data_IF_984730662951
#
_entry.id   IF_984730662951
#
_cell.length_a   1.000
_cell.length_b   1.000
_cell.length_c   1.000
_cell.angle_alpha   90.00
_cell.angle_beta   90.00
_cell.angle_gamma   90.00
#
_symmetry.space_group_name_H-M   'P 1'
#
loop_
_entity.id
_entity.type
_entity.pdbx_description
1 polymer ?
#
# COMPACT_ATOMS: atom_id res chain seq x y z
N UNK A 1 9.65 -5.50 25.16
CA UNK A 1 9.94 -4.95 23.51
C UNK A 1 8.13 -5.22 23.11
N UNK A 2 7.91 -6.29 23.09
CA UNK A 2 6.17 -6.92 22.23
C UNK A 2 5.26 -6.00 23.05
N UNK A 3 5.76 -6.01 24.72
CA UNK A 3 4.17 -5.87 25.30
C UNK A 3 4.02 -4.07 24.75
N UNK A 4 4.84 -3.57 24.47
CA UNK A 4 4.90 -1.96 24.25
C UNK A 4 4.38 -1.49 22.81
N UNK A 5 4.57 -2.64 21.96
CA UNK A 5 4.17 -2.58 20.53
C UNK A 5 2.59 -3.00 20.67
N UNK A 6 2.70 -4.11 21.22
CA UNK A 6 0.87 -4.25 21.11
C UNK A 6 -0.03 -3.34 21.84
N UNK A 7 0.34 -3.01 23.22
CA UNK A 7 0.08 -1.56 23.27
C UNK A 7 -0.16 -0.65 22.53
N UNK A 8 0.42 -0.13 21.64
CA UNK A 8 0.88 1.09 20.66
C UNK A 8 0.23 0.40 19.68
N UNK A 9 -0.21 -0.31 18.88
CA UNK A 9 -1.25 -0.70 18.06
C UNK A 9 -2.40 -1.22 18.25
N UNK A 10 -2.92 -1.41 19.50
CA UNK A 10 -4.33 -1.50 20.27
C UNK A 10 -4.62 0.03 20.49
N UNK A 11 -3.77 1.20 20.78
CA UNK A 11 -3.77 2.32 21.07
C UNK A 11 -4.59 3.25 19.87
N UNK A 12 -3.73 2.33 18.03
CA UNK A 12 -4.22 3.28 16.84
C UNK A 12 -5.45 2.51 17.03
N UNK A 13 -5.57 1.37 16.99
CA UNK A 13 -7.20 0.76 16.43
C UNK A 13 -8.06 1.67 17.61
N UNK A 14 -7.86 1.97 18.57
CA UNK A 14 -8.90 2.99 19.42
C UNK A 14 -9.13 4.24 18.91
N UNK A 15 -7.96 4.97 18.57
CA UNK A 15 -7.43 6.07 18.81
C UNK A 15 -8.70 6.38 17.22
N UNK A 16 -9.32 7.93 17.07
CA UNK A 16 -10.29 8.56 15.75
C UNK A 16 -9.63 7.94 14.78
N UNK A 17 -9.75 7.48 13.53
CA UNK A 17 -8.94 7.02 12.91
C UNK A 17 -8.50 8.42 11.79
N UNK A 18 -9.00 9.21 11.68
CA UNK A 18 -9.18 10.86 11.07
C UNK A 18 -7.85 11.68 11.19
N UNK A 19 -7.48 11.46 12.43
CA UNK A 19 -6.18 11.78 13.13
C UNK A 19 -5.42 11.20 12.90
N UNK A 20 -5.18 9.86 12.19
CA UNK A 20 -4.10 8.85 12.25
C UNK A 20 -2.46 9.04 12.20
N UNK A 21 -2.48 10.08 11.45
CA UNK A 21 -0.95 10.67 10.84
C UNK A 21 -0.70 12.03 12.17
N UNK A 22 -1.68 12.18 12.77
CA UNK A 22 -1.12 12.87 14.03
C UNK A 22 -1.14 12.02 15.20
N UNK A 23 -1.67 10.85 15.42
CA UNK A 23 -1.85 10.04 16.59
C UNK A 23 -0.01 8.98 16.18
N UNK A 24 0.23 9.05 14.98
CA UNK A 24 1.00 7.97 14.87
C UNK A 24 2.81 9.02 15.22
N UNK A 25 2.71 9.92 14.99
CA UNK A 25 3.70 11.24 15.03
C UNK A 25 3.82 11.30 16.73
N UNK A 26 2.50 11.75 17.15
CA UNK A 26 2.74 11.73 18.93
C UNK A 26 3.24 10.25 19.56
N UNK A 27 2.63 9.20 18.87
CA UNK A 27 3.01 7.61 19.49
C UNK A 27 4.67 7.61 19.39
N UNK A 28 5.10 7.96 18.38
CA UNK A 28 6.06 7.57 18.16
C UNK A 28 7.27 8.71 18.61
N UNK A 29 6.69 10.54 19.27
CA UNK A 29 7.44 10.76 19.97
C UNK A 29 7.70 10.37 21.87
N UNK A 30 5.96 9.71 21.67
CA UNK A 30 5.91 9.41 23.00
C UNK A 30 6.66 8.00 23.10
N UNK A 31 7.42 7.08 22.35
CA UNK A 31 7.95 6.16 22.21
C UNK A 31 8.83 5.97 21.24
N UNK A 32 10.31 7.04 21.37
CA UNK A 32 11.37 6.68 19.69
C UNK A 32 12.05 5.47 19.23
N UNK A 33 11.58 4.38 20.65
CA UNK A 33 12.36 2.94 20.13
C UNK A 33 11.60 2.08 18.97
N UNK A 34 10.27 2.61 19.35
CA UNK A 34 9.41 1.86 18.30
C UNK A 34 9.11 2.38 17.04
N UNK A 35 10.01 3.20 16.70
CA UNK A 35 9.60 4.12 15.79
C UNK A 35 9.72 3.35 14.32
N UNK A 36 10.40 2.47 14.03
CA UNK A 36 10.51 1.39 12.64
C UNK A 36 9.31 0.48 12.71
N UNK A 37 9.35 -0.19 13.90
CA UNK A 37 8.27 -1.13 14.28
C UNK A 37 7.09 -0.65 13.67
N UNK A 38 6.78 0.87 14.56
CA UNK A 38 5.47 1.35 14.21
C UNK A 38 5.21 2.20 12.70
N UNK A 39 5.93 2.66 12.27
CA UNK A 39 5.59 3.03 10.56
C UNK A 39 5.44 1.61 9.58
N UNK A 40 6.16 0.80 10.09
CA UNK A 40 5.98 -0.56 9.04
C UNK A 40 4.49 -1.55 9.43
N UNK A 41 4.14 -1.21 10.86
CA UNK A 41 2.89 -2.31 11.52
C UNK A 41 1.37 -1.06 11.18
N UNK A 42 1.67 -0.07 11.06
CA UNK A 42 0.76 0.65 11.37
C UNK A 42 0.39 1.58 9.71
N UNK A 43 -0.44 0.82 9.02
CA UNK A 43 -1.02 1.72 7.69
C UNK A 43 -1.77 3.03 7.60
N UNK A 44 -1.15 3.82 7.20
CA UNK A 44 -1.07 5.47 6.87
C UNK A 44 -1.90 5.81 5.34
N UNK A 45 -3.07 6.54 5.56
CA UNK A 45 -3.45 7.34 4.52
C UNK A 45 -2.75 7.53 3.18
N UNK A 46 -2.74 6.67 1.81
CA UNK A 46 -1.98 7.31 1.07
C UNK A 46 -1.72 8.66 0.20
N UNK A 47 -0.62 8.82 0.15
CA UNK A 47 -0.59 10.04 -0.54
C UNK A 47 -0.36 10.26 -1.97
N UNK A 48 -0.90 11.12 -2.43
CA UNK A 48 -0.53 10.95 -4.26
C UNK A 48 0.72 11.90 -4.05
N UNK A 49 1.85 11.71 -4.57
CA UNK A 49 2.60 12.58 -5.35
C UNK A 49 3.01 12.63 -7.12
N UNK A 50 3.12 13.17 -7.35
CA UNK A 50 3.77 12.96 -9.08
C UNK A 50 5.15 13.34 -9.24
N UNK A 51 5.31 12.05 -10.51
CA UNK A 51 6.63 11.87 -11.15
C UNK A 51 7.12 12.66 -11.85
N UNK A 52 8.11 13.73 -11.53
CA UNK A 52 8.09 15.16 -12.43
C UNK A 52 8.66 14.50 -13.82
N UNK A 53 9.90 13.41 -14.30
CA UNK A 53 9.71 12.97 -15.06
C UNK A 53 9.01 12.52 -15.97
N UNK A 54 7.69 11.53 -15.56
CA UNK A 54 7.01 11.18 -16.74
C UNK A 54 5.67 11.87 -16.56
N UNK A 55 5.31 12.58 -15.96
CA UNK A 55 4.17 13.21 -15.57
C UNK A 55 2.83 12.83 -14.95
N UNK A 56 3.26 11.51 -14.15
CA UNK A 56 1.90 10.24 -13.98
C UNK A 56 2.35 11.14 -12.50
N UNK A 57 0.94 10.60 -11.94
CA UNK A 57 0.87 10.46 -10.14
C UNK A 57 1.09 9.53 -9.75
N UNK A 58 1.80 8.75 -8.56
CA UNK A 58 2.13 7.27 -7.92
C UNK A 58 1.57 7.48 -6.14
N UNK A 59 1.35 6.89 -5.88
CA UNK A 59 1.04 6.79 -4.32
C UNK A 59 2.49 6.47 -3.38
N UNK A 60 2.37 7.18 -2.36
CA UNK A 60 3.64 6.79 -1.47
C UNK A 60 3.34 6.36 0.01
N UNK A 61 4.51 4.97 -0.11
CA UNK A 61 3.79 4.31 1.72
C UNK A 61 5.29 4.17 2.22
N UNK A 62 5.87 3.25 3.31
CA UNK A 62 6.89 3.24 3.90
C UNK A 62 7.64 2.29 2.63
N UNK A 63 6.69 1.37 2.05
CA UNK A 63 7.72 -0.03 1.06
C UNK A 63 8.19 0.78 -0.02
N UNK A 64 8.04 2.11 -0.78
CA UNK A 64 8.51 2.94 -1.72
C UNK A 64 9.79 3.94 -1.25
N UNK A 65 9.86 4.04 0.37
CA UNK A 65 10.77 5.40 0.51
C UNK A 65 11.62 4.60 0.92
N UNK A 66 13.05 5.27 0.96
CA UNK A 66 14.71 5.36 1.22
C UNK A 66 14.27 6.71 2.15
N UNK A 67 15.08 6.96 3.55
CA UNK A 67 15.49 7.98 4.25
C UNK A 67 14.28 9.07 4.05
N UNK A 68 14.01 10.10 3.72
CA UNK A 68 12.90 10.99 3.52
C UNK A 68 12.61 11.18 1.80
N UNK A 69 13.29 9.86 0.40
CA UNK A 69 12.97 9.92 -0.42
C UNK A 69 11.97 9.00 -0.78
N UNK A 70 10.88 8.89 -2.13
CA UNK A 70 10.38 8.00 -2.19
C UNK A 70 10.49 7.75 -4.12
N UNK A 71 10.38 6.12 -4.37
CA UNK A 71 10.74 5.75 -5.58
C UNK A 71 9.46 6.19 -6.35
N UNK A 72 9.60 6.21 -7.44
CA UNK A 72 8.50 6.36 -8.70
C UNK A 72 8.11 4.69 -9.14
N UNK A 73 7.47 4.17 -9.36
CA UNK A 73 7.19 2.93 -10.11
C UNK A 73 7.17 3.65 -11.90
N UNK A 74 7.19 4.66 -12.12
CA UNK A 74 6.95 5.01 -13.66
C UNK A 74 8.63 5.30 -13.79
N UNK A 75 9.00 6.32 -13.57
CA UNK A 75 10.81 6.27 -13.97
C UNK A 75 11.97 5.65 -13.27
N UNK A 76 11.69 4.69 -11.69
CA UNK A 76 12.11 4.08 -11.25
C UNK A 76 13.31 5.10 -10.37
N UNK A 77 13.42 6.14 -9.82
CA UNK A 77 14.04 7.14 -9.40
C UNK A 77 13.35 7.81 -7.96
N UNK A 78 13.91 7.93 -7.37
CA UNK A 78 13.60 8.67 -5.83
C UNK A 78 13.65 10.04 -6.11
N UNK A 79 12.49 10.77 -5.52
CA UNK A 79 12.24 12.16 -5.41
C UNK A 79 12.32 12.49 -3.64
N UNK A 80 12.90 13.27 -3.10
CA UNK A 80 14.42 13.82 -3.39
C UNK A 80 15.25 12.65 -4.38
N UNK A 81 15.89 13.03 -4.92
CA UNK A 81 17.09 12.36 -5.98
C UNK A 81 18.17 11.52 -5.02
N UNK A 82 18.08 10.48 -4.05
CA UNK A 82 19.35 9.81 -3.87
C UNK A 82 20.28 8.87 -4.22
N UNK A 83 21.92 8.88 -4.02
CA UNK A 83 22.82 8.04 -4.69
C UNK A 83 22.36 6.64 -4.53
N UNK A 84 21.97 6.27 -3.30
CA UNK A 84 22.27 4.76 -2.93
C UNK A 84 20.55 4.56 -2.62
N UNK A 85 20.08 4.36 -3.24
CA UNK A 85 18.41 4.13 -2.61
C UNK A 85 17.77 2.59 -3.03
N UNK A 86 17.36 1.91 -2.74
CA UNK A 86 17.16 0.31 -2.43
C UNK A 86 16.79 0.27 -4.05
N UNK A 87 17.32 -0.59 -4.73
CA UNK A 87 16.58 -0.81 -6.18
C UNK A 87 15.80 -2.44 -5.74
N UNK A 88 14.87 -2.79 -6.89
CA UNK A 88 14.89 -4.16 -7.32
C UNK A 88 15.51 -4.54 -8.27
N UNK A 89 16.10 -6.38 -8.18
CA UNK A 89 16.91 -6.39 -9.11
C UNK A 89 15.93 -6.40 -10.77
N UNK A 90 16.56 -6.86 -11.56
CA UNK A 90 16.61 -6.55 -13.03
C UNK A 90 15.14 -7.22 -13.50
N UNK A 91 15.22 -8.26 -12.97
CA UNK A 91 13.87 -9.28 -12.76
C UNK A 91 12.73 -8.59 -11.99
N UNK A 92 12.84 -8.38 -10.98
CA UNK A 92 12.10 -7.92 -10.37
C UNK A 92 11.16 -6.77 -10.91
N UNK A 93 12.19 -5.99 -10.96
CA UNK A 93 11.77 -4.37 -11.82
C UNK A 93 10.66 -4.48 -13.47
N UNK A 94 11.25 -5.52 -14.17
CA UNK A 94 9.99 -6.28 -15.20
C UNK A 94 9.21 -6.55 -14.87
N UNK A 95 8.80 -7.22 -13.56
CA UNK A 95 7.78 -7.68 -12.89
C UNK A 95 6.64 -6.58 -12.37
N UNK A 96 7.84 -6.04 -11.76
CA UNK A 96 6.63 -4.67 -11.23
C UNK A 96 6.48 -3.59 -12.28
N UNK A 97 7.21 -3.42 -12.97
CA UNK A 97 6.33 -2.39 -14.57
C UNK A 97 5.06 -3.75 -15.55
N UNK A 98 4.76 -4.68 -15.38
CA UNK A 98 3.98 -5.68 -15.76
C UNK A 98 2.75 -5.29 -14.79
N UNK A 99 2.86 -5.68 -13.35
CA UNK A 99 2.33 -5.25 -12.22
C UNK A 99 1.45 -4.28 -12.61
N UNK A 100 2.56 -3.06 -12.53
CA UNK A 100 1.63 -1.84 -12.64
C UNK A 100 0.64 -1.17 -13.78
N UNK A 101 1.15 -2.15 -14.82
CA UNK A 101 0.22 -2.24 -15.84
C UNK A 101 -1.16 -2.53 -15.53
N UNK A 102 -0.73 -4.15 -15.24
CA UNK A 102 -1.91 -4.77 -15.01
C UNK A 102 -2.93 -4.08 -13.70
N UNK A 103 -2.63 -3.72 -12.73
CA UNK A 103 -3.42 -3.04 -11.69
C UNK A 103 -4.25 -1.94 -12.01
N UNK A 104 -3.40 -0.75 -12.70
CA UNK A 104 -3.80 0.14 -13.19
C UNK A 104 -5.21 -0.29 -13.94
N UNK A 105 -5.05 -1.07 -14.95
CA UNK A 105 -6.32 -1.97 -15.74
C UNK A 105 -7.44 -2.31 -14.63
N UNK A 106 -7.03 -2.76 -13.56
CA UNK A 106 -7.88 -3.26 -12.36
C UNK A 106 -8.61 -2.19 -11.65
N UNK A 107 -8.01 -1.17 -11.49
CA UNK A 107 -8.10 0.18 -11.01
C UNK A 107 -8.85 0.54 -11.89
N UNK A 108 -8.98 0.84 -13.10
CA UNK A 108 -9.87 1.31 -14.03
C UNK A 108 -11.30 0.71 -14.06
N UNK A 109 -11.51 -0.40 -13.95
CA UNK A 109 -12.39 -1.50 -14.50
C UNK A 109 -13.21 -1.63 -12.95
N UNK A 110 -12.83 -1.22 -12.00
CA UNK A 110 -13.18 -1.29 -10.23
C UNK A 110 -13.77 -0.17 -9.49
N UNK A 111 -12.83 0.83 -10.11
CA UNK A 111 -12.46 2.20 -9.28
C UNK A 111 -13.14 3.45 -10.57
N UNK A 112 -12.97 2.98 -11.73
CA UNK A 112 -13.45 3.99 -12.77
C UNK A 112 -13.02 5.22 -12.39
N UNK A 113 -11.72 5.53 -12.19
CA UNK A 113 -10.55 6.17 -11.73
C UNK A 113 -9.75 6.20 -10.29
N UNK A 114 -9.26 7.40 -9.87
CA UNK A 114 -7.93 7.26 -8.64
C UNK A 114 -6.81 7.08 -9.31
N UNK A 115 -5.82 6.49 -8.55
CA UNK A 115 -4.54 6.20 -8.76
C UNK A 115 -4.05 4.98 -8.31
N UNK A 116 -3.31 4.12 -8.83
CA UNK A 116 -2.42 3.28 -8.28
C UNK A 116 -1.04 3.12 -8.61
N UNK A 117 -0.51 2.30 -7.36
CA UNK A 117 1.05 1.67 -7.40
C UNK A 117 1.39 0.76 -6.88
N UNK A 118 2.20 0.16 -7.73
CA UNK A 118 2.51 -1.56 -7.40
C UNK A 118 4.19 -1.13 -7.16
N UNK A 119 4.58 -1.36 -5.95
CA UNK A 119 6.28 -1.90 -5.79
C UNK A 119 6.42 -3.04 -5.49
N UNK A 120 7.35 -3.44 -6.00
CA UNK A 120 8.08 -4.86 -5.47
C UNK A 120 9.50 -4.81 -5.14
N UNK A 121 10.10 -5.88 -4.30
CA UNK A 121 11.06 -5.81 -3.79
C UNK A 121 11.99 -7.77 -3.76
N UNK A 122 13.05 -7.84 -3.67
CA UNK A 122 13.72 -9.12 -3.80
C UNK A 122 13.41 -9.78 -2.27
N UNK A 123 13.63 -10.86 -2.38
CA UNK A 123 13.49 -11.49 -0.77
C UNK A 123 14.51 -12.78 -1.79
N UNK A 124 15.17 -13.39 -0.21
CA UNK A 124 16.13 -14.64 0.11
C UNK A 124 15.67 -15.85 -0.85
N UNK A 125 14.40 -15.94 -0.78
CA UNK A 125 13.62 -16.97 -1.03
C UNK A 125 12.29 -16.30 -2.27
N UNK A 126 12.33 -15.61 -3.12
CA UNK A 126 11.34 -14.63 -3.38
C UNK A 126 11.30 -13.49 -3.67
N UNK A 127 10.09 -13.34 -3.58
CA UNK A 127 9.92 -11.41 -3.69
C UNK A 127 8.59 -11.42 -2.98
N UNK A 128 8.35 -9.71 -2.52
CA UNK A 128 7.45 -9.07 -2.37
C UNK A 128 6.68 -7.93 -3.04
N UNK A 129 5.31 -7.21 -2.94
CA UNK A 129 5.00 -7.25 -3.58
C UNK A 129 3.70 -6.05 -2.53
N UNK A 130 3.81 -4.76 -2.55
CA UNK A 130 2.72 -4.01 -2.58
C UNK A 130 1.86 -3.53 -3.42
N UNK A 131 0.62 -3.79 -3.35
CA UNK A 131 -0.27 -2.95 -4.56
C UNK A 131 -1.24 -1.91 -3.62
N UNK A 132 -0.80 -0.62 -4.35
CA UNK A 132 -1.98 0.19 -3.94
C UNK A 132 -2.58 0.99 -4.58
N UNK A 133 -4.09 1.01 -3.67
CA UNK A 133 -5.01 2.03 -4.60
C UNK A 133 -5.60 2.74 -3.83
N UNK A 134 -5.79 4.30 -4.66
CA UNK A 134 -6.39 5.39 -4.12
C UNK A 134 -7.61 6.22 -4.67
N UNK A 135 -8.98 5.55 -4.45
CA UNK A 135 -9.95 6.71 -5.23
C UNK A 135 -10.39 7.28 -3.80
N UNK A 136 -10.39 9.05 -4.26
CA UNK A 136 -11.20 10.00 -3.87
C UNK A 136 -12.64 10.11 -4.63
N UNK A 137 -13.35 10.44 -3.44
CA UNK A 137 -14.82 11.00 -4.13
C UNK A 137 -14.74 12.20 -5.39
N UNK A 138 -15.56 12.52 -6.06
CA UNK A 138 -15.91 13.05 -7.25
C UNK A 138 -16.48 14.74 -6.81
N UNK A 139 -16.02 14.91 -5.43
CA UNK A 139 -16.04 15.97 -4.49
C UNK A 139 -17.43 16.78 -4.93
N UNK A 140 -18.56 15.52 -4.32
CA UNK A 140 -20.19 16.17 -4.36
C UNK A 140 -20.13 17.36 -3.13
N UNK A 141 -20.17 18.44 -3.01
CA UNK A 141 -20.02 19.45 -1.84
C UNK A 141 -20.70 18.59 -0.43
N UNK A 142 -21.55 17.75 -0.84
CA UNK A 142 -22.59 17.10 0.06
C UNK A 142 -22.25 16.17 0.72
N UNK A 143 -21.03 15.49 0.14
CA UNK A 143 -20.82 13.72 0.16
C UNK A 143 -18.72 13.96 -0.26
N UNK A 144 -18.28 13.81 0.69
CA UNK A 144 -16.81 13.41 0.76
C UNK A 144 -16.46 11.85 0.73
N UNK A 145 -15.63 11.43 0.63
CA UNK A 145 -14.96 10.31 0.77
C UNK A 145 -13.72 10.04 0.13
N UNK A 146 -12.84 9.02 0.67
CA UNK A 146 -12.19 8.02 -0.18
C UNK A 146 -11.89 7.27 0.28
N UNK A 147 -11.63 5.93 -0.54
CA UNK A 147 -10.75 4.38 -0.20
C UNK A 147 -9.72 4.50 -0.53
N UNK A 148 -8.76 4.09 0.17
CA UNK A 148 -7.44 3.47 -0.20
C UNK A 148 -7.16 1.88 0.65
N UNK A 149 -7.07 1.29 -0.60
CA UNK A 149 -6.32 -0.05 -0.68
C UNK A 149 -5.16 -0.14 0.12
N UNK A 150 -4.46 -1.38 0.45
CA UNK A 150 -2.89 -1.40 0.55
C UNK A 150 -3.17 -3.14 1.11
N UNK A 151 -2.12 -3.84 -0.33
CA UNK A 151 -2.05 -5.26 -0.83
C UNK A 151 -0.89 -5.25 -0.23
N UNK A 152 -0.64 -5.80 0.89
CA UNK A 152 0.89 -6.72 1.04
C UNK A 152 1.14 -7.98 0.51
N UNK A 153 1.73 -8.65 -0.25
CA UNK A 153 1.96 -10.03 -0.63
C UNK A 153 3.56 -10.25 -0.88
N UNK A 154 3.57 -11.59 0.06
CA UNK A 154 5.12 -11.72 -0.26
C UNK A 154 4.54 -13.47 -0.84
N UNK A 155 5.69 -13.38 -1.64
CA UNK A 155 5.59 -14.54 -2.90
C UNK A 155 6.85 -15.49 -2.26
N UNK A 156 6.70 -17.01 -1.60
CA UNK A 156 7.87 -17.60 -1.31
C UNK A 156 7.92 -18.75 -2.86
N UNK A 157 8.96 -18.66 -3.43
CA UNK A 157 9.09 -19.38 -4.40
C UNK A 157 10.00 -20.92 -4.53
N UNK A 158 9.38 -21.66 -4.90
CA UNK A 158 9.70 -23.26 -4.09
C UNK A 158 11.00 -23.25 -5.03
N UNK A 159 12.06 -24.42 -4.74
CA UNK A 159 13.23 -24.80 -5.13
C UNK A 159 13.13 -24.92 -6.59
N UNK A 160 11.92 -25.75 -7.36
CA UNK A 160 11.89 -26.05 -8.96
C UNK A 160 10.75 -25.09 -9.55
N UNK A 161 10.50 -23.79 -9.07
CA UNK A 161 10.08 -22.82 -9.88
C UNK A 161 8.52 -22.83 -10.49
N UNK A 162 8.18 -24.11 -10.21
CA UNK A 162 6.29 -24.33 -10.86
C UNK A 162 5.54 -24.25 -9.84
N UNK A 163 5.75 -23.93 -8.33
CA UNK A 163 4.93 -23.49 -7.32
C UNK A 163 5.40 -22.62 -6.44
N UNK A 164 4.74 -21.66 -6.05
CA UNK A 164 4.97 -20.32 -4.63
C UNK A 164 3.80 -20.40 -4.34
N UNK A 165 4.38 -20.18 -2.44
CA UNK A 165 3.31 -19.82 -1.50
C UNK A 165 3.04 -18.62 -1.60
N UNK A 166 2.08 -17.92 -1.70
CA UNK A 166 1.46 -16.50 -1.37
C UNK A 166 0.68 -16.42 -0.42
N UNK A 167 1.63 -15.15 0.19
CA UNK A 167 0.61 -14.72 1.94
C UNK A 167 0.40 -13.34 1.18
N UNK A 168 -1.22 -13.04 1.50
CA UNK A 168 -1.69 -11.73 1.31
C UNK A 168 -2.30 -10.83 2.38
N UNK A 169 -1.81 -9.63 2.71
CA UNK A 169 -1.96 -9.02 3.67
C UNK A 169 -2.94 -7.82 3.34
N UNK A 170 -3.99 -7.77 3.37
CA UNK A 170 -4.66 -6.45 3.00
C UNK A 170 -5.66 -5.63 3.65
N UNK A 171 -5.22 -4.15 3.39
CA UNK A 171 -5.73 -3.19 4.35
C UNK A 171 -6.57 -2.67 3.39
N UNK A 172 -8.25 -2.29 3.72
CA UNK A 172 -8.82 -1.23 3.08
C UNK A 172 -9.09 -0.20 4.30
N UNK A 173 -8.97 0.70 3.91
CA UNK A 173 -9.45 2.04 4.62
C UNK A 173 -10.39 3.21 3.58
N UNK A 174 -11.85 3.32 4.97
CA UNK A 174 -12.63 4.07 4.13
C UNK A 174 -12.51 5.08 5.33
N UNK A 175 -12.58 6.43 4.70
CA UNK A 175 -13.38 7.51 5.21
C UNK A 175 -14.16 8.61 4.39
N UNK A 176 -15.47 8.79 4.81
CA UNK A 176 -16.53 8.93 4.30
C UNK A 176 -17.13 10.32 5.15
N UNK A 177 -17.65 11.32 4.71
CA UNK A 177 -18.01 12.75 5.76
C UNK A 177 -18.99 13.43 4.77
N UNK A 178 -20.14 13.25 5.86
CA UNK A 178 -21.25 14.02 4.77
C UNK A 178 -21.90 14.85 5.69
N UNK A 179 -21.82 15.88 4.70
CA UNK A 179 -22.86 17.38 5.68
C UNK A 179 -24.38 17.71 5.04
N UNK A 180 -25.43 17.40 5.79
CA UNK A 180 -26.71 17.85 5.37
C UNK A 180 -27.29 18.51 6.46
N UNK A 181 -28.04 19.79 5.84
CA UNK A 181 -29.03 20.12 6.76
C UNK A 181 -30.12 19.37 7.51
N UNK A 182 -30.56 17.74 7.58
CA UNK A 182 -30.92 17.04 8.00
C UNK A 182 -30.70 16.34 8.94
N UNK A 183 -29.64 15.96 8.90
CA UNK A 183 -28.52 14.83 9.41
C UNK A 183 -27.42 15.59 10.79
N UNK A 184 -27.06 16.71 9.83
CA UNK A 184 -25.78 17.45 10.23
C UNK A 184 -24.44 16.99 9.88
N UNK A 185 -23.51 17.22 10.39
CA UNK A 185 -22.00 16.62 10.11
C UNK A 185 -22.12 14.59 10.91
N UNK A 186 -22.02 14.19 9.41
CA UNK A 186 -21.33 13.02 10.26
C UNK A 186 -19.74 12.31 9.19
N UNK A 187 -19.40 11.90 10.24
CA UNK A 187 -17.78 11.25 10.35
C UNK A 187 -17.48 9.71 10.18
N UNK A 188 -17.77 8.83 9.09
CA UNK A 188 -17.96 7.79 9.43
C UNK A 188 -16.28 7.53 8.49
N UNK A 189 -14.98 6.74 9.94
CA UNK A 189 -14.14 6.39 9.00
C UNK A 189 -13.39 5.40 9.35
N UNK A 190 -12.87 4.75 9.15
CA UNK A 190 -12.42 3.18 9.33
C UNK A 190 -11.38 2.11 8.70
N UNK A 191 -10.55 1.24 9.32
CA UNK A 191 -9.52 0.59 8.36
C UNK A 191 -10.14 -1.19 8.85
N UNK A 192 -10.19 -2.11 7.55
CA UNK A 192 -10.05 -3.17 8.14
C UNK A 192 -9.02 -4.10 7.47
N UNK A 193 -8.49 -5.02 8.06
CA UNK A 193 -6.90 -5.89 7.65
C UNK A 193 -7.46 -7.45 7.89
N UNK A 194 -7.61 -8.05 6.45
CA UNK A 194 -7.29 -9.48 5.73
C UNK A 194 -6.49 -9.84 5.84
N UNK A 195 -6.16 -11.32 6.04
CA UNK A 195 -5.68 -12.12 5.35
C UNK A 195 -5.33 -13.23 4.93
N UNK A 196 -4.89 -13.82 3.79
CA UNK A 196 -5.23 -15.36 2.99
C UNK A 196 -3.83 -15.65 2.77
N UNK A 197 -3.75 -16.75 2.97
CA UNK A 197 -2.51 -17.69 2.02
C UNK A 197 -3.00 -18.51 0.78
N UNK A 198 -2.20 -19.30 0.16
CA UNK A 198 -2.13 -20.08 -0.72
C UNK A 198 -0.85 -20.84 -1.69
N UNK A 199 -1.14 -21.80 -1.66
CA UNK A 199 -0.35 -22.32 -2.55
C UNK A 199 -0.64 -22.59 -4.48
N UNK A 200 -0.39 -21.38 -4.99
CA UNK A 200 -0.21 -21.88 -6.80
C UNK A 200 0.71 -21.90 -7.55
N UNK A 201 0.00 -22.80 -8.67
CA UNK A 201 0.93 -22.80 -9.99
C UNK A 201 1.15 -21.81 -10.60
N UNK A 202 2.81 -22.22 -10.67
CA UNK A 202 3.65 -20.78 -11.65
C UNK A 202 3.74 -21.80 -12.96
N UNK A 203 3.35 -21.15 -13.89
CA UNK A 203 3.41 -21.59 -15.58
C UNK A 203 3.00 -20.15 -16.18
N UNK A 204 3.43 -20.52 -17.46
CA UNK A 204 3.26 -19.32 -18.60
C UNK A 204 1.31 -18.89 -19.17
N UNK A 205 0.61 -20.46 -18.58
CA UNK A 205 -0.92 -19.77 -18.76
C UNK A 205 -1.55 -19.01 -17.25
N UNK A 206 -0.52 -19.25 -16.46
CA UNK A 206 -0.60 -18.59 -14.41
C UNK A 206 0.59 -18.17 -14.09
N UNK A 207 0.80 -16.72 -14.80
CA UNK A 207 2.43 -16.23 -14.14
C UNK A 207 2.35 -15.79 -12.90
N UNK A 208 2.97 -14.94 -12.49
CA UNK A 208 2.63 -14.39 -10.61
C UNK A 208 2.02 -13.68 -10.99
N UNK A 209 1.87 -12.56 -11.70
CA UNK A 209 0.82 -11.27 -11.77
C UNK A 209 -0.76 -11.84 -11.95
N UNK A 210 -0.79 -12.95 -12.51
CA UNK A 210 -2.28 -13.54 -12.81
C UNK A 210 -2.65 -13.88 -11.20
N UNK A 211 -1.71 -14.81 -10.53
CA UNK A 211 -2.09 -15.45 -9.34
C UNK A 211 -2.19 -14.44 -8.17
N UNK A 212 -1.17 -13.35 -8.19
CA UNK A 212 -1.60 -12.24 -7.29
C UNK A 212 -2.93 -11.18 -7.58
N UNK A 213 -2.96 -10.94 -8.93
CA UNK A 213 -4.49 -10.26 -9.37
C UNK A 213 -5.45 -10.91 -9.18
N UNK A 214 -5.67 -12.21 -8.91
CA UNK A 214 -6.50 -13.22 -8.15
C UNK A 214 -6.87 -13.21 -6.71
N UNK A 215 -5.92 -13.07 -6.58
CA UNK A 215 -6.11 -13.38 -4.45
C UNK A 215 -6.27 -11.22 -4.33
N UNK A 216 -5.95 -10.52 -4.67
CA UNK A 216 -6.31 -9.44 -4.41
C UNK A 216 -7.90 -8.78 -5.22
#
# INVERSE_FOLDING_TARGET
>A
MDLQLDCALDLMRRLPPQQIEKNLADLVDLVPSLCEELLSSVDQPLKIVKDKKCMKDYLICDYNRDGDSYRSPWSNTYDPEIPDGSMPSERIRKLEIDANHAFNLYREMYFEGGVSSCYMWDLEHGFAAVILIKKTGDGSKKIKGCWDSIHVMEVLEKQLGRNAHYKLTSTAMLWLQTNRTDSGTMNLGGSLTRQAEQDLVVNESNPHIVNIGKMV
#
